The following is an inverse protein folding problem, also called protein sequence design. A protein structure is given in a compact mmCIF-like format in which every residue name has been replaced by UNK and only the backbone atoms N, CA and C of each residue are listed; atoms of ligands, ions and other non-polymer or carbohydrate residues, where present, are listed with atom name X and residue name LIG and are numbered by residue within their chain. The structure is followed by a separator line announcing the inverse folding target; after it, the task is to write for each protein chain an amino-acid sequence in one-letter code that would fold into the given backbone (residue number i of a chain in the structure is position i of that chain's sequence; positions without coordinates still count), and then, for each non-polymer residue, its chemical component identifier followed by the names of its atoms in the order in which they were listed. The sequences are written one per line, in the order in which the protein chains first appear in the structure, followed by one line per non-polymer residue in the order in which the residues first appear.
data_IF_017441809762
#
_entry.id   IF_017441809762
#
_cell.length_a   1.000
_cell.length_b   1.000
_cell.length_c   1.000
_cell.angle_alpha   90.00
_cell.angle_beta   90.00
_cell.angle_gamma   90.00
#
_symmetry.space_group_name_H-M   'P 1'
#
loop_
_entity.id
_entity.type
_entity.pdbx_description
1 polymer ?
#
# COMPACT_ATOMS: atom_id res chain seq x y z
N UNK A 1 -21.83 -5.33 16.92
CA UNK A 1 -21.21 -3.47 16.91
C UNK A 1 -20.11 -3.37 17.18
N UNK A 2 -18.85 -4.61 17.87
CA UNK A 2 -17.96 -4.50 18.43
C UNK A 2 -17.12 -4.77 16.65
N UNK A 3 -17.42 -5.44 15.93
CA UNK A 3 -16.18 -5.56 14.65
C UNK A 3 -16.40 -4.49 13.58
N UNK A 4 -17.51 -3.53 13.94
CA UNK A 4 -17.47 -2.31 13.23
C UNK A 4 -16.31 -1.74 13.46
N UNK A 5 -16.03 -1.08 15.12
CA UNK A 5 -14.97 -0.24 15.66
C UNK A 5 -13.64 -1.45 14.97
N UNK A 6 -13.70 -2.58 15.34
CA UNK A 6 -12.58 -3.36 14.82
C UNK A 6 -11.90 -2.97 13.42
N UNK A 7 -13.14 -2.89 12.32
CA UNK A 7 -12.56 -2.48 11.17
C UNK A 7 -12.30 -1.36 10.88
N UNK A 8 -12.76 -0.52 11.70
CA UNK A 8 -12.52 0.80 11.66
C UNK A 8 -11.23 1.19 12.58
N UNK A 9 -11.05 0.46 13.09
CA UNK A 9 -9.47 0.78 13.95
C UNK A 9 -8.63 0.30 12.88
N UNK A 10 -8.61 -0.67 12.11
CA UNK A 10 -7.56 -1.01 11.29
C UNK A 10 -7.47 -0.47 9.96
N UNK A 11 -8.25 0.09 9.47
CA UNK A 11 -8.58 1.50 8.81
C UNK A 11 -7.97 2.24 8.86
N UNK A 12 -7.78 2.87 10.00
CA UNK A 12 -6.87 4.29 10.19
C UNK A 12 -5.92 3.54 10.95
N UNK A 13 -5.55 2.70 11.22
CA UNK A 13 -4.75 1.90 11.48
C UNK A 13 -3.03 1.93 9.92
N UNK A 14 -4.10 1.03 8.75
CA UNK A 14 -3.72 1.19 7.61
C UNK A 14 -3.20 2.23 7.02
N UNK A 15 -3.79 3.56 7.14
CA UNK A 15 -3.85 4.95 6.17
C UNK A 15 -2.52 4.80 7.12
N UNK A 16 -1.86 5.05 8.22
CA UNK A 16 -1.12 5.47 8.97
C UNK A 16 -0.02 4.74 8.71
N UNK A 17 -0.17 3.52 8.23
CA UNK A 17 0.55 2.87 8.25
C UNK A 17 1.35 3.30 6.88
N UNK A 18 1.04 3.26 5.71
CA UNK A 18 1.49 3.83 4.06
C UNK A 18 2.09 4.91 4.23
N UNK A 19 1.87 6.14 5.61
CA UNK A 19 2.69 7.30 5.79
C UNK A 19 4.04 6.60 6.59
N UNK A 20 3.93 5.36 7.38
CA UNK A 20 5.12 4.89 8.05
C UNK A 20 6.23 4.61 6.89
N UNK A 21 5.30 3.78 6.38
CA UNK A 21 6.23 3.18 5.08
C UNK A 21 6.79 4.51 4.19
N UNK A 22 6.43 5.47 3.97
CA UNK A 22 6.86 5.90 3.13
C UNK A 22 7.98 7.02 3.93
N UNK A 23 7.78 7.15 5.13
CA UNK A 23 8.90 7.52 6.32
C UNK A 23 10.05 6.74 6.15
N UNK A 24 9.98 5.56 6.61
CA UNK A 24 10.69 4.09 6.52
C UNK A 24 11.79 4.45 5.43
N UNK A 25 10.93 4.86 4.43
CA UNK A 25 11.64 4.64 3.31
C UNK A 25 12.22 5.44 2.67
N UNK A 26 12.45 6.92 3.46
CA UNK A 26 13.06 8.08 3.29
C UNK A 26 14.82 7.98 3.45
N UNK A 27 15.12 7.04 4.16
CA UNK A 27 16.34 6.51 4.57
C UNK A 27 16.96 5.12 4.55
N UNK A 28 16.01 4.60 4.02
CA UNK A 28 15.79 2.91 3.89
C UNK A 28 16.05 2.55 2.19
N UNK A 29 16.76 1.25 2.24
CA UNK A 29 16.03 1.00 0.92
C UNK A 29 14.55 0.14 1.03
N UNK A 30 13.67 -0.20 0.02
CA UNK A 30 12.47 -0.89 0.15
C UNK A 30 12.53 -2.06 0.56
N UNK A 31 13.53 -2.87 0.15
CA UNK A 31 13.77 -4.10 0.63
C UNK A 31 14.38 -4.48 1.91
N UNK A 32 15.13 -3.30 2.35
CA UNK A 32 15.86 -3.22 3.91
C UNK A 32 14.30 -2.96 5.36
N UNK A 33 13.45 -2.29 4.60
CA UNK A 33 12.19 -2.30 5.20
C UNK A 33 11.45 -3.16 5.50
N UNK A 34 11.27 -3.78 4.15
CA UNK A 34 10.18 -4.49 3.80
C UNK A 34 10.48 -6.03 5.11
N UNK A 35 12.04 -6.28 5.02
CA UNK A 35 12.99 -7.01 5.41
C UNK A 35 13.15 -7.11 6.92
N UNK A 36 12.86 -5.96 7.35
CA UNK A 36 13.44 -5.71 8.87
C UNK A 36 12.00 -5.67 9.43
N UNK A 37 10.66 -4.91 8.98
CA UNK A 37 9.09 -4.94 9.11
C UNK A 37 8.54 -6.00 9.27
N UNK A 38 9.00 -6.97 8.35
CA UNK A 38 8.16 -8.45 8.30
C UNK A 38 9.14 -8.95 9.62
N UNK A 39 10.04 -9.29 9.90
CA UNK A 39 10.95 -9.88 10.77
C UNK A 39 10.43 -9.54 12.10
N UNK A 40 10.63 -7.82 12.54
CA UNK A 40 10.03 -7.21 13.89
C UNK A 40 8.80 -7.73 14.14
N UNK A 41 7.66 -7.66 12.98
CA UNK A 41 6.15 -8.28 12.70
C UNK A 41 6.28 -10.06 13.42
N UNK A 42 7.11 -10.71 12.69
CA UNK A 42 7.24 -11.80 13.32
C UNK A 42 7.50 -12.02 14.29
N UNK A 43 8.13 -11.62 15.40
CA UNK A 43 8.34 -11.53 17.13
C UNK A 43 7.60 -11.10 17.35
N UNK A 44 6.59 -9.90 17.15
CA UNK A 44 6.06 -9.23 18.02
C UNK A 44 4.35 -10.43 17.88
N UNK A 45 4.81 -11.41 17.19
CA UNK A 45 3.28 -12.46 16.66
C UNK A 45 3.64 -13.66 17.40
N UNK A 46 5.16 -13.87 17.74
CA UNK A 46 5.89 -15.10 18.65
C UNK A 46 4.91 -15.49 19.68
N UNK A 47 4.33 -14.21 20.64
CA UNK A 47 3.40 -14.84 21.97
C UNK A 47 1.87 -15.43 21.44
N UNK A 48 1.65 -15.42 20.25
CA UNK A 48 0.60 -16.36 19.97
C UNK A 48 0.62 -17.92 18.89
N UNK A 49 2.11 -17.70 19.12
CA UNK A 49 2.70 -19.10 18.56
C UNK A 49 2.20 -20.48 18.90
N UNK A 50 1.72 -20.09 20.87
CA UNK A 50 1.47 -21.61 21.15
C UNK A 50 -0.35 -21.90 20.78
N UNK A 51 -1.07 -20.61 20.19
CA UNK A 51 -2.33 -21.22 19.73
C UNK A 51 -2.12 -21.48 18.18
N UNK A 52 -1.21 -20.90 18.15
CA UNK A 52 -0.86 -21.36 16.29
C UNK A 52 -0.05 -23.05 16.16
N UNK A 53 0.27 -23.75 16.80
CA UNK A 53 1.35 -24.82 16.59
C UNK A 53 -0.42 -25.99 17.03
N UNK A 54 -1.70 -25.53 16.82
CA UNK A 54 -2.81 -26.55 16.68
C UNK A 54 -3.20 -26.56 14.99
N UNK A 55 -3.20 -26.09 14.20
CA UNK A 55 -3.41 -25.75 12.60
C UNK A 55 -3.14 -27.22 12.31
N UNK A 56 -4.33 -27.71 11.23
CA UNK A 56 -4.53 -28.93 10.46
C UNK A 56 -3.19 -28.61 9.94
N UNK A 57 -1.92 -29.75 9.07
CA UNK A 57 -1.01 -29.44 8.29
C UNK A 57 -1.91 -29.24 6.27
N UNK A 58 -3.11 -29.37 6.63
CA UNK A 58 -3.33 -29.52 5.30
C UNK A 58 -3.86 -28.36 4.51
N UNK A 59 -4.08 -27.14 6.40
CA UNK A 59 -4.19 -25.60 5.42
C UNK A 59 -3.25 -24.90 4.96
N UNK A 60 -2.14 -25.38 5.61
CA UNK A 60 -0.64 -24.74 5.54
C UNK A 60 -0.11 -24.26 3.66
N UNK A 61 -0.69 -25.26 2.77
CA UNK A 61 -0.38 -24.89 1.29
C UNK A 61 -1.26 -24.07 0.65
N UNK A 62 -2.39 -23.51 1.28
CA UNK A 62 -3.44 -22.41 1.63
C UNK A 62 -3.18 -20.79 1.81
N UNK A 63 -2.26 -21.25 3.48
CA UNK A 63 -1.44 -19.86 3.66
C UNK A 63 -0.22 -19.87 3.28
N UNK A 64 0.62 -20.59 2.63
CA UNK A 64 1.29 -20.35 1.94
C UNK A 64 1.40 -19.46 0.43
N UNK A 65 0.54 -19.99 -0.08
CA UNK A 65 0.12 -19.48 -1.37
C UNK A 65 -0.52 -17.67 -0.95
N UNK A 66 -1.57 -17.66 -0.22
CA UNK A 66 -1.99 -16.97 0.27
C UNK A 66 -0.78 -15.77 0.93
N UNK A 67 0.51 -15.76 1.33
CA UNK A 67 1.28 -15.52 1.89
C UNK A 67 2.79 -15.12 0.77
N UNK A 68 2.67 -16.08 -0.06
CA UNK A 68 3.13 -15.27 -1.66
C UNK A 68 2.45 -14.46 -2.24
N UNK A 69 1.26 -14.98 -2.51
CA UNK A 69 0.03 -13.15 -3.05
C UNK A 69 0.67 -12.08 -2.05
N UNK A 70 0.80 -11.96 -0.79
CA UNK A 70 1.24 -10.70 -0.23
C UNK A 70 2.46 -10.67 -0.23
N UNK A 71 3.81 -11.08 -0.28
CA UNK A 71 5.10 -11.15 -0.45
C UNK A 71 5.23 -10.18 -1.87
N UNK A 72 4.28 -10.72 -3.06
CA UNK A 72 4.19 -9.96 -4.27
C UNK A 72 3.96 -8.26 -4.06
N UNK A 73 2.50 -8.60 -3.65
CA UNK A 73 1.57 -7.49 -3.47
C UNK A 73 2.62 -6.30 -2.28
N UNK A 74 3.27 -6.65 -1.39
CA UNK A 74 4.03 -6.01 -0.37
C UNK A 74 5.34 -5.46 -1.58
N UNK A 75 6.29 -6.12 -2.25
CA UNK A 75 6.73 -5.52 -3.20
C UNK A 75 6.58 -4.57 -3.60
N UNK A 76 5.31 -4.86 -4.50
CA UNK A 76 5.05 -4.06 -5.41
C UNK A 76 4.02 -2.67 -5.05
N UNK A 77 3.44 -2.78 -3.98
CA UNK A 77 3.12 -1.67 -2.91
C UNK A 77 4.37 -0.82 -2.73
N UNK A 78 5.42 -1.07 -2.11
CA UNK A 78 6.28 -0.25 -1.66
C UNK A 78 7.15 0.21 -2.74
N UNK A 79 7.24 -0.75 -3.53
CA UNK A 79 7.68 0.46 -4.86
C UNK A 79 7.02 1.24 -5.33
N UNK A 80 5.98 1.17 -5.44
CA UNK A 80 5.20 2.10 -6.08
C UNK A 80 4.72 3.67 -4.82
N UNK A 81 4.58 3.44 -3.55
CA UNK A 81 4.46 3.95 -2.30
C UNK A 81 5.68 4.96 -2.82
N UNK A 82 6.77 4.37 -2.72
CA UNK A 82 8.52 5.29 -2.80
C UNK A 82 8.35 6.44 -4.02
N UNK A 83 7.64 5.90 -4.71
CA UNK A 83 7.43 6.81 -6.26
C UNK A 83 6.70 7.67 -6.50
N UNK A 84 5.32 6.84 -6.10
CA UNK A 84 4.02 7.57 -5.99
C UNK A 84 4.17 8.84 -4.69
N UNK A 85 3.25 10.02 -5.22
CA UNK A 85 2.44 10.80 -3.80
C UNK A 85 1.82 9.93 -3.16
N UNK A 86 1.98 9.78 -1.57
CA UNK A 86 1.04 9.20 -0.58
C UNK A 86 -0.98 8.49 -0.37
N UNK A 87 -1.27 10.46 -1.02
CA UNK A 87 -2.47 10.76 -1.80
C UNK A 87 -2.75 9.78 -2.08
N UNK A 88 -2.28 9.87 -3.36
CA UNK A 88 -2.58 9.56 -4.86
C UNK A 88 -2.51 7.67 -4.84
N UNK A 89 -0.84 7.03 -4.41
CA UNK A 89 -1.35 5.64 -3.52
C UNK A 89 -2.51 5.83 -2.91
N UNK A 90 -2.95 6.28 -2.03
CA UNK A 90 -4.03 6.06 -1.45
C UNK A 90 -5.05 5.98 -1.89
N UNK A 91 -5.22 6.86 -3.19
CA UNK A 91 -7.14 6.47 -3.70
C UNK A 91 -6.91 5.30 -4.72
N UNK A 92 -5.67 5.40 -5.38
CA UNK A 92 -5.35 4.02 -6.23
C UNK A 92 -5.41 2.48 -5.59
N UNK A 93 -5.00 2.61 -3.99
CA UNK A 93 -5.44 1.51 -3.22
C UNK A 93 -7.07 1.29 -3.38
N UNK A 94 -8.15 1.76 -3.57
CA UNK A 94 -9.61 1.83 -3.79
C UNK A 94 -9.89 0.91 -4.77
N UNK A 95 -9.02 0.67 -5.62
CA UNK A 95 -9.34 -0.18 -6.52
C UNK A 95 -9.36 -1.54 -6.16
N UNK A 96 -8.83 -1.94 -5.03
CA UNK A 96 -9.05 -3.04 -4.57
C UNK A 96 -10.30 -3.64 -4.59
N UNK A 97 -11.40 -2.71 -4.23
CA UNK A 97 -12.86 -2.74 -4.38
C UNK A 97 -13.09 -3.70 -5.50
N UNK A 98 -12.78 -2.94 -6.61
CA UNK A 98 -13.06 -3.79 -8.06
C UNK A 98 -12.77 -5.23 -8.02
N UNK A 99 -11.63 -5.24 -7.84
CA UNK A 99 -10.53 -6.62 -7.81
C UNK A 99 -11.35 -7.42 -6.77
N UNK A 100 -11.87 -7.01 -5.75
CA UNK A 100 -12.20 -8.00 -4.67
C UNK A 100 -14.03 -8.36 -5.63
N UNK A 101 -14.42 -7.35 -5.84
CA UNK A 101 -15.81 -7.50 -6.16
C UNK A 101 -15.84 -8.92 -7.57
N UNK A 102 -14.79 -7.91 -8.28
CA UNK A 102 -14.53 -9.15 -9.33
C UNK A 102 -14.32 -10.22 -9.19
N UNK A 103 -13.39 -10.60 -7.92
CA UNK A 103 -13.05 -12.07 -7.95
C UNK A 103 -14.88 -12.85 -7.25
N UNK A 104 -15.13 -11.97 -6.25
CA UNK A 104 -16.37 -12.30 -5.68
C UNK A 104 -17.53 -13.19 -7.06
N UNK A 105 -17.56 -12.05 -8.11
CA UNK A 105 -18.71 -12.99 -9.25
C UNK A 105 -18.05 -13.75 -9.81
N UNK A 106 -16.53 -13.64 -10.39
CA UNK A 106 -16.17 -14.92 -11.02
C UNK A 106 -15.98 -16.22 -10.14
N UNK A 107 -15.47 -16.22 -8.86
CA UNK A 107 -15.16 -17.15 -8.05
C UNK A 107 -16.42 -17.50 -7.32
N UNK A 108 -17.25 -16.69 -6.56
CA UNK A 108 -18.16 -17.07 -5.87
C UNK A 108 -19.74 -16.94 -7.09
N UNK A 109 -19.53 -16.81 -8.27
CA UNK A 109 -20.76 -16.55 -8.81
C UNK A 109 -21.90 -16.02 -8.35
N UNK A 110 -21.10 -14.28 -7.69
CA UNK A 110 -22.20 -13.68 -7.22
C UNK A 110 -22.77 -12.72 -8.25
N UNK A 111 -24.17 -12.71 -8.27
CA UNK A 111 -25.30 -12.27 -9.02
C UNK A 111 -24.63 -10.23 -9.12
N UNK A 112 -24.16 -9.74 -9.55
CA UNK A 112 -24.65 -8.27 -9.01
C UNK A 112 -25.61 -7.39 -9.50
N UNK A 113 -26.60 -6.86 -8.61
CA UNK A 113 -26.96 -6.04 -8.68
C UNK A 113 -27.18 -4.64 -9.43
N UNK A 114 -28.01 -3.96 -10.11
CA UNK A 114 -27.46 -2.74 -11.00
C UNK A 114 -26.85 -1.65 -10.55
N UNK A 115 -27.44 -1.60 -8.94
CA UNK A 115 -26.54 -0.85 -7.82
C UNK A 115 -25.19 -1.12 -7.75
N UNK A 116 -24.75 -2.74 -8.04
CA UNK A 116 -23.47 -3.27 -8.00
C UNK A 116 -22.82 -2.51 -9.12
N UNK A 117 -23.07 -2.51 -10.42
CA UNK A 117 -22.92 -2.40 -12.12
C UNK A 117 -22.71 -0.64 -11.95
N UNK A 118 -23.27 0.33 -11.40
CA UNK A 118 -23.30 1.57 -10.92
C UNK A 118 -22.03 1.71 -10.17
N UNK A 119 -22.06 1.33 -9.14
CA UNK A 119 -20.82 1.28 -8.29
C UNK A 119 -19.72 1.01 -8.68
N UNK A 120 -19.70 -0.09 -9.46
CA UNK A 120 -18.21 -0.23 -10.50
C UNK A 120 -17.73 1.21 -11.33
N UNK A 121 -19.27 1.42 -11.84
CA UNK A 121 -18.71 2.53 -12.81
C UNK A 121 -18.33 3.78 -12.22
N UNK A 122 -19.06 3.97 -11.04
CA UNK A 122 -18.24 5.23 -10.35
C UNK A 122 -16.81 5.00 -9.35
N UNK A 123 -16.21 3.81 -9.42
CA UNK A 123 -15.48 3.82 -8.92
C UNK A 123 -14.35 4.12 -9.83
N UNK A 124 -14.45 3.15 -11.41
CA UNK A 124 -13.85 3.35 -12.48
C UNK A 124 -13.72 5.25 -13.04
N UNK A 125 -14.52 5.67 -12.97
CA UNK A 125 -14.60 7.18 -13.29
C UNK A 125 -13.98 8.21 -12.07
N UNK A 126 -14.09 7.80 -10.98
CA UNK A 126 -12.93 8.55 -10.14
C UNK A 126 -11.67 7.97 -10.19
N UNK A 127 -11.27 7.04 -10.52
CA UNK A 127 -9.89 6.79 -10.59
C UNK A 127 -9.06 7.07 -11.86
N UNK A 128 -9.91 7.03 -12.86
CA UNK A 128 -10.10 7.60 -14.71
C UNK A 128 -9.94 9.67 -14.05
N UNK A 129 -10.57 9.76 -13.38
CA UNK A 129 -10.49 11.20 -13.09
C UNK A 129 -9.16 11.67 -12.51
N UNK A 130 -8.75 10.81 -12.10
CA UNK A 130 -6.71 11.05 -11.20
C UNK A 130 -6.08 10.83 -12.64
N UNK A 131 -6.24 10.43 -13.49
CA UNK A 131 -5.55 10.21 -14.59
C UNK A 131 -5.50 11.68 -15.50
N UNK A 132 -6.80 12.12 -15.79
CA UNK A 132 -7.67 13.73 -16.45
C UNK A 132 -7.54 14.67 -15.27
N UNK A 133 -6.19 15.17 -14.95
CA UNK A 133 -6.09 16.92 -14.00
C UNK A 133 -6.38 17.81 -14.99
N UNK A 134 -7.47 18.14 -14.79
CA UNK A 134 -7.88 18.88 -15.89
C UNK A 134 -7.45 20.68 -15.47
N UNK A 135 -6.17 20.65 -17.23
CA UNK A 135 -5.18 21.62 -17.17
C UNK A 135 -6.20 23.60 -16.94
N UNK A 136 -5.83 23.31 -15.67
CA UNK A 136 -6.75 25.09 -15.31
C UNK A 136 -6.03 26.03 -16.37
N UNK A 137 -6.41 26.19 -17.84
CA UNK A 137 -6.13 27.31 -18.51
C UNK A 137 -7.00 28.66 -17.65
N UNK A 138 -6.09 29.60 -17.30
CA UNK A 138 -6.16 30.27 -16.83
C UNK A 138 -5.79 31.02 -15.50
N UNK A 139 -4.76 31.41 -15.46
CA UNK A 139 -3.32 32.25 -15.54
C UNK A 139 -2.29 32.04 -15.54
N UNK A 140 -1.59 32.76 -16.75
CA UNK A 140 -0.08 32.98 -16.58
C UNK A 140 0.43 33.61 -15.26
N UNK A 141 1.22 32.98 -14.93
CA UNK A 141 2.06 32.66 -13.86
C UNK A 141 3.34 32.16 -14.04
N UNK A 142 3.91 31.91 -14.52
CA UNK A 142 5.34 31.54 -14.58
C UNK A 142 5.27 30.30 -14.04
N UNK A 143 5.52 29.16 -15.33
CA UNK A 143 6.03 27.46 -15.61
C UNK A 143 7.87 27.24 -15.02
N UNK A 144 7.76 27.98 -13.47
CA UNK A 144 9.34 27.88 -13.47
C UNK A 144 9.34 26.49 -12.04
N UNK A 145 8.37 25.52 -12.14
CA UNK A 145 8.50 24.28 -11.15
C UNK A 145 9.06 22.99 -11.59
N UNK A 146 9.92 23.08 -12.10
CA UNK A 146 10.78 21.64 -12.44
C UNK A 146 11.75 21.88 -12.81
N UNK A 147 12.15 22.63 -12.47
CA UNK A 147 14.06 22.73 -12.57
C UNK A 147 15.19 23.19 -10.76
N UNK A 148 14.34 22.43 -9.98
CA UNK A 148 15.18 22.99 -9.06
C UNK A 148 16.08 21.90 -8.14
N UNK A 149 16.62 21.15 -9.23
CA UNK A 149 18.04 20.61 -8.71
C UNK A 149 18.95 20.85 -9.72
N UNK A 150 19.25 22.10 -10.03
CA UNK A 150 20.69 22.51 -10.71
C UNK A 150 21.24 22.89 -9.70
N UNK A 151 22.36 22.17 -9.33
CA UNK A 151 23.27 22.83 -8.43
C UNK A 151 23.73 24.14 -8.83
N UNK A 152 23.53 25.44 -7.73
CA UNK A 152 23.83 26.76 -7.97
C UNK A 152 25.23 26.02 -7.73
N UNK A 153 25.61 27.09 -9.10
CA UNK A 153 27.28 27.02 -9.44
C UNK A 153 27.62 28.42 -8.46
N UNK A 154 27.63 28.54 -7.62
CA UNK A 154 28.71 29.39 -6.68
C UNK A 154 29.56 30.18 -7.81
N UNK A 155 29.42 31.40 -7.89
CA UNK A 155 30.86 31.71 -8.85
C UNK A 155 32.10 32.24 -7.39
N UNK A 156 33.16 31.48 -8.06
CA UNK A 156 34.50 31.22 -6.86
C UNK A 156 34.71 32.83 -7.52
N UNK A 157 34.95 33.87 -7.43
CA UNK A 157 35.31 35.26 -7.21
C UNK A 157 37.37 34.94 -7.55
N UNK A 158 37.40 35.43 -9.21
CA UNK A 158 38.98 35.49 -9.51
C UNK A 158 39.62 35.07 -9.07
N UNK A 159 40.54 33.98 -9.57
CA UNK A 159 42.14 34.26 -9.52
C UNK A 159 42.46 34.04 -11.48
N UNK A 160 43.13 34.53 -11.57
CA UNK A 160 43.73 34.78 -13.46
C UNK A 160 44.95 33.15 -12.89
N UNK A 161 44.58 32.49 -14.21
CA UNK A 161 45.57 31.89 -15.00
C UNK A 161 44.74 30.90 -15.89
N UNK A 162 45.27 31.13 -17.20
CA UNK A 162 44.26 30.09 -18.37
C UNK A 162 44.71 28.81 -18.26
N UNK A 163 43.50 28.39 -17.91
CA UNK A 163 43.11 26.73 -18.03
C UNK A 163 42.05 26.66 -19.24
N UNK A 164 41.90 26.10 -20.51
CA UNK A 164 40.57 25.79 -21.35
C UNK A 164 40.16 24.97 -20.58
N UNK A 165 38.35 25.42 -20.36
CA UNK A 165 37.88 24.49 -20.05
C UNK A 165 37.36 23.18 -20.37
N UNK A 166 37.44 21.75 -19.45
CA UNK A 166 37.64 20.81 -19.26
C UNK A 166 35.88 20.85 -19.48
N UNK A 167 35.13 20.60 -20.57
CA UNK A 167 33.87 19.77 -21.12
C UNK A 167 33.96 18.58 -20.01
N UNK A 168 32.84 18.99 -19.16
CA UNK A 168 32.59 17.66 -18.46
C UNK A 168 31.76 16.92 -19.43
N UNK A 169 31.84 15.33 -19.65
CA UNK A 169 30.39 15.16 -20.60
C UNK A 169 29.74 15.23 -19.84
N UNK A 170 28.38 15.33 -20.33
CA UNK A 170 26.89 15.19 -19.29
C UNK A 170 27.05 13.90 -18.89
N UNK A 171 26.85 13.91 -17.54
CA UNK A 171 26.67 12.62 -16.82
C UNK A 171 25.42 12.27 -17.15
N UNK A 172 25.61 10.70 -17.72
CA UNK A 172 24.21 10.15 -18.61
C UNK A 172 22.75 9.75 -17.47
N UNK A 173 21.99 11.17 -17.30
CA UNK A 173 20.77 10.75 -16.69
C UNK A 173 20.22 9.42 -16.65
N UNK A 174 20.42 8.60 -15.85
CA UNK A 174 19.37 7.48 -16.16
C UNK A 174 18.11 7.40 -16.74
N UNK A 175 17.52 6.95 -16.88
CA UNK A 175 16.28 7.08 -17.51
C UNK A 175 15.49 7.04 -16.44
N UNK A 176 14.67 8.17 -15.68
CA UNK A 176 13.92 7.98 -14.76
C UNK A 176 12.35 6.95 -15.33
N UNK A 177 12.28 5.67 -14.61
CA UNK A 177 10.82 4.76 -14.90
C UNK A 177 10.00 5.48 -15.36
N UNK A 178 9.03 6.03 -16.33
CA UNK A 178 7.92 7.05 -16.20
C UNK A 178 7.26 6.56 -15.43
N UNK A 179 6.29 7.33 -14.64
CA UNK A 179 5.13 7.84 -13.24
C UNK A 179 4.44 6.50 -13.71
N UNK A 180 3.71 6.46 -15.15
CA UNK A 180 2.92 5.37 -15.36
C UNK A 180 3.34 3.95 -14.59
N UNK A 181 4.13 3.44 -14.87
CA UNK A 181 5.02 2.27 -14.66
C UNK A 181 4.44 1.68 -13.04
N UNK A 182 5.18 3.17 -12.37
CA UNK A 182 4.49 2.94 -10.88
C UNK A 182 3.03 2.57 -10.35
N UNK A 183 2.52 3.21 -11.37
CA UNK A 183 0.58 3.08 -11.47
C UNK A 183 0.54 1.81 -11.33
N UNK A 184 1.14 1.39 -12.64
CA UNK A 184 0.68 -0.39 -13.30
C UNK A 184 0.66 -1.05 -11.96
N UNK A 185 2.14 -1.29 -11.64
CA UNK A 185 2.87 -1.44 -10.11
C UNK A 185 2.25 -1.50 -8.90
N UNK A 186 1.15 -0.56 -8.66
CA UNK A 186 0.24 0.13 -7.74
C UNK A 186 -1.06 -0.81 -7.98
N UNK A 187 -1.47 -1.05 -9.42
CA UNK A 187 -2.72 -1.86 -9.86
C UNK A 187 -2.30 -3.63 -9.36
N UNK A 188 -1.21 -3.76 -10.09
CA UNK A 188 -0.43 -5.26 -9.27
C UNK A 188 -0.43 -5.75 -8.56
N UNK A 189 0.02 -4.84 -7.39
CA UNK A 189 -0.04 -4.66 -5.72
C UNK A 189 -1.52 -4.97 -5.19
N UNK A 190 -3.00 -4.26 -6.14
CA UNK A 190 -4.24 -4.31 -5.55
C UNK A 190 -4.55 -5.64 -5.53
N UNK A 191 -4.07 -5.99 -6.87
CA UNK A 191 -4.71 -7.50 -7.78
C UNK A 191 -4.45 -8.71 -6.55
N UNK A 192 -3.04 -8.94 -6.00
CA UNK A 192 -2.47 -9.58 -5.61
C UNK A 192 -3.01 -9.39 -3.90
N UNK A 193 -3.15 -8.53 -3.75
CA UNK A 193 -4.12 -8.18 -1.99
C UNK A 193 -5.65 -8.49 -2.42
N UNK A 194 -6.32 -8.20 -3.15
CA UNK A 194 -7.65 -8.82 -3.27
C UNK A 194 -7.68 -10.13 -3.58
N UNK A 195 -6.62 -10.70 -3.98
CA UNK A 195 -6.52 -12.70 -3.91
C UNK A 195 -6.24 -13.13 -2.59
N UNK A 196 -5.30 -12.50 -1.94
CA UNK A 196 -5.05 -12.46 -0.15
C UNK A 196 -6.27 -12.38 0.13
N UNK A 197 -7.13 -11.05 0.68
CA UNK A 197 -7.81 -10.87 0.95
C UNK A 197 -9.19 -12.05 0.89
N UNK A 198 -9.39 -12.10 -0.49
CA UNK A 198 -10.27 -13.78 -0.79
C UNK A 198 -9.96 -14.66 0.20
N UNK A 199 -8.80 -15.25 0.16
CA UNK A 199 -8.07 -16.27 0.74
C UNK A 199 -8.20 -15.94 2.56
N UNK A 200 -8.11 -14.86 3.02
CA UNK A 200 -8.50 -14.96 4.53
C UNK A 200 -9.56 -15.04 4.83
N UNK A 201 -10.68 -14.88 3.37
CA UNK A 201 -12.26 -14.59 4.38
C UNK A 201 -12.26 -16.77 4.21
N UNK A 202 -11.60 -17.46 3.36
CA UNK A 202 -11.89 -18.66 3.27
C UNK A 202 -11.47 -19.38 4.58
N UNK A 203 -10.40 -19.18 4.64
CA UNK A 203 -9.04 -19.48 5.51
C UNK A 203 -10.00 -19.12 7.35
N UNK A 204 -10.24 -18.03 7.29
CA UNK A 204 -11.49 -17.79 8.87
C UNK A 204 -12.69 -18.75 9.16
N UNK A 205 -12.52 -19.64 8.07
CA UNK A 205 -14.03 -20.66 8.93
C UNK A 205 -13.19 -21.35 9.64
N UNK A 206 -12.30 -21.81 9.20
CA UNK A 206 -11.75 -23.04 9.39
C UNK A 206 -10.62 -22.99 10.47
N UNK A 207 -9.94 -22.24 10.65
CA UNK A 207 -8.70 -21.87 11.25
C UNK A 207 -9.05 -20.24 11.68
N UNK A 208 -7.90 -20.37 13.65
CA UNK A 208 -8.01 -19.19 14.04
C UNK A 208 -7.50 -17.53 13.51
N UNK A 209 -8.04 -16.76 14.22
CA UNK A 209 -6.93 -15.83 14.13
C UNK A 209 -5.32 -15.46 14.24
N UNK A 210 -5.17 -16.46 14.93
CA UNK A 210 -3.96 -16.73 15.89
C UNK A 210 -3.14 -17.44 14.80
N UNK A 211 -3.72 -18.53 14.53
CA UNK A 211 -2.92 -19.43 13.42
C UNK A 211 -2.39 -18.68 12.40
N UNK A 212 -3.92 -18.24 11.82
CA UNK A 212 -3.58 -17.56 10.28
C UNK A 212 -2.14 -16.49 10.22
N UNK A 213 -2.67 -15.65 11.20
CA UNK A 213 -1.72 -14.30 11.72
C UNK A 213 0.12 -14.95 11.86
N UNK A 214 0.03 -16.74 12.40
CA UNK A 214 1.24 -16.68 12.61
C UNK A 214 1.94 -17.29 11.20
N UNK A 215 1.50 -18.33 10.76
CA UNK A 215 1.71 -18.80 9.86
C UNK A 215 2.04 -17.81 8.75
N UNK A 216 0.94 -17.35 8.50
CA UNK A 216 1.32 -16.58 7.28
C UNK A 216 2.45 -15.34 7.19
N UNK A 217 2.75 -14.88 8.52
CA UNK A 217 4.35 -13.99 8.60
C UNK A 217 4.73 -14.63 8.94
N UNK A 218 5.36 -15.80 9.04
CA UNK A 218 6.15 -17.16 8.88
C UNK A 218 6.78 -17.20 7.61
N UNK A 219 5.67 -17.57 6.63
CA UNK A 219 5.83 -17.79 5.65
C UNK A 219 6.39 -16.37 4.68
N UNK A 220 5.81 -15.16 5.18
CA UNK A 220 6.60 -13.97 4.54
C UNK A 220 7.88 -13.76 4.59
N UNK A 221 8.25 -14.30 6.41
CA UNK A 221 9.61 -13.90 6.50
C UNK A 221 10.44 -15.12 6.02
N UNK A 222 10.26 -16.37 5.61
CA UNK A 222 11.03 -17.22 4.95
C UNK A 222 10.87 -16.58 2.82
N UNK A 223 10.24 -16.22 2.63
CA UNK A 223 9.89 -15.34 0.81
C UNK A 223 11.00 -14.60 0.91
N UNK A 224 10.90 -13.66 1.93
CA UNK A 224 11.66 -12.53 1.92
C UNK A 224 13.49 -13.07 2.06
N UNK A 225 13.35 -13.80 2.96
CA UNK A 225 14.82 -14.59 3.37
C UNK A 225 15.26 -14.87 1.93
N UNK A 226 14.61 -15.94 1.37
CA UNK A 226 14.96 -16.46 -0.37
C UNK A 226 15.28 -15.39 -1.00
N UNK A 227 14.26 -14.43 -0.97
CA UNK A 227 14.69 -13.37 -1.95
C UNK A 227 15.50 -12.74 -1.84
N UNK A 228 16.20 -12.59 -0.69
CA UNK A 228 17.49 -11.81 0.00
C UNK A 228 18.55 -12.46 -0.76
N UNK A 229 18.61 -13.93 -0.32
CA UNK A 229 19.66 -15.03 -0.14
C UNK A 229 19.98 -15.07 -1.95
N UNK A 230 18.73 -15.24 -2.61
CA UNK A 230 18.97 -14.95 -4.38
C UNK A 230 19.25 -14.24 -4.36
N UNK A 231 18.81 -12.91 -4.36
CA UNK A 231 19.06 -11.50 -5.06
C UNK A 231 20.64 -11.13 -4.72
N UNK A 232 21.17 -11.85 -3.39
CA UNK A 232 22.32 -11.36 -2.68
C UNK A 232 22.31 -9.74 -2.33
N UNK A 233 21.14 -9.59 -1.98
CA UNK A 233 20.77 -8.02 -1.41
C UNK A 233 21.63 -7.78 0.17
N UNK A 234 22.42 -6.76 0.34
CA UNK A 234 23.36 -6.46 1.56
C UNK A 234 21.62 -5.56 2.32
N UNK A 235 21.48 -6.28 3.12
CA UNK A 235 20.82 -5.73 4.01
C UNK A 235 21.60 -4.50 4.85
N UNK A 236 21.16 -3.73 5.29
CA UNK A 236 21.69 -3.00 6.76
C UNK A 236 20.90 -3.38 7.92
N UNK A 237 21.76 -3.64 8.74
CA UNK A 237 21.02 -3.79 10.21
C UNK A 237 20.90 -2.56 10.80
N UNK A 238 21.06 -1.41 10.53
CA UNK A 238 21.25 0.36 10.35
C UNK A 238 19.74 0.82 10.44
N UNK A 239 18.88 -0.11 9.60
CA UNK A 239 17.07 0.19 9.37
C UNK A 239 16.20 -0.31 10.60
N UNK A 240 16.98 -1.35 11.68
CA UNK A 240 16.31 -1.53 12.62
C UNK A 240 16.03 -0.59 13.82
N UNK A 241 17.45 0.34 13.29
CA UNK A 241 17.05 1.73 14.52
C UNK A 241 16.31 3.04 14.03
N UNK A 242 15.58 3.04 12.30
CA UNK A 242 14.52 3.57 12.30
C UNK A 242 13.35 3.43 12.93
N UNK A 243 12.86 4.44 13.80
CA UNK A 243 11.83 4.44 14.74
C UNK A 243 10.88 3.85 13.64
N UNK A 244 10.54 4.64 12.44
CA UNK A 244 9.13 4.21 11.30
C UNK A 244 8.65 2.77 11.27
N UNK A 245 9.90 2.04 11.41
CA UNK A 245 9.84 0.39 11.09
C UNK A 245 9.22 -0.24 12.34
N UNK A 246 9.29 0.47 13.22
CA UNK A 246 8.88 -0.14 14.46
C UNK A 246 7.62 0.11 14.64
N UNK A 247 7.18 1.51 14.28
CA UNK A 247 5.45 2.11 14.19
C UNK A 247 4.69 1.36 13.28
N UNK A 248 5.28 0.91 12.31
CA UNK A 248 5.10 0.36 10.99
C UNK A 248 4.35 -1.33 11.08
N UNK A 249 5.45 -2.25 11.85
CA UNK A 249 5.45 -3.55 12.51
C UNK A 249 4.17 -4.03 14.08
N UNK A 250 4.34 -2.83 14.54
CA UNK A 250 3.55 -2.40 15.37
C UNK A 250 1.93 -2.36 15.04
N UNK A 251 1.74 -1.53 14.35
CA UNK A 251 0.62 -1.02 13.58
C UNK A 251 0.04 -1.94 12.93
N UNK A 252 0.76 -2.70 12.29
CA UNK A 252 0.89 -3.85 11.31
C UNK A 252 -0.09 -5.01 12.09
N UNK A 253 0.80 -5.38 13.15
CA UNK A 253 0.54 -6.67 14.30
C UNK A 253 -0.82 -6.02 14.82
N UNK A 254 -1.47 -5.08 15.18
CA UNK A 254 -2.84 -4.89 16.04
C UNK A 254 -3.67 -4.79 14.86
N UNK A 255 -3.71 -4.13 13.54
CA UNK A 255 -4.60 -3.64 12.89
C UNK A 255 -4.76 -5.15 12.08
N UNK A 256 -3.73 -6.20 11.75
CA UNK A 256 -4.20 -7.35 10.98
C UNK A 256 -4.74 -8.01 12.35
N UNK A 257 -4.39 -8.18 13.39
CA UNK A 257 -4.94 -8.92 14.21
C UNK A 257 -6.71 -8.45 14.48
N UNK A 258 -6.95 -7.16 14.25
CA UNK A 258 -8.48 -6.57 14.78
C UNK A 258 -9.23 -6.95 13.79
N UNK A 259 -8.67 -6.92 12.37
CA UNK A 259 -9.29 -7.59 10.91
C UNK A 259 -9.57 -9.11 11.15
N UNK A 260 -8.77 -10.08 11.97
CA UNK A 260 -9.07 -11.21 11.72
C UNK A 260 -9.65 -11.42 12.60
N UNK A 261 -9.86 -10.84 13.90
CA UNK A 261 -11.37 -10.97 14.73
C UNK A 261 -12.42 -10.32 14.18
N UNK A 262 -12.52 -9.21 13.70
CA UNK A 262 -13.77 -8.96 12.89
C UNK A 262 -14.24 -9.91 11.49
N UNK A 263 -12.85 -10.50 11.07
CA UNK A 263 -13.59 -11.01 9.64
C UNK A 263 -14.74 -12.75 10.36
N UNK A 264 -13.80 -13.72 11.81
CA UNK A 264 -14.62 -14.65 12.45
C UNK A 264 -15.92 -14.17 12.70
N UNK A 265 -16.24 -12.70 12.82
CA UNK A 265 -17.46 -12.30 13.37
C UNK A 265 -18.49 -12.83 12.62
N UNK A 266 -19.79 -13.57 12.86
CA UNK A 266 -20.75 -13.93 12.02
C UNK A 266 -21.59 -12.99 11.45
N UNK A 267 -21.69 -11.90 12.11
CA UNK A 267 -22.65 -10.64 11.89
C UNK A 267 -21.64 -9.48 10.92
N UNK A 268 -20.68 -10.00 10.88
CA UNK A 268 -19.55 -9.23 9.88
C UNK A 268 -19.81 -9.65 8.26
N UNK A 269 -20.56 -8.24 7.93
CA UNK A 269 -20.74 -8.39 6.13
C UNK A 269 -19.45 -7.89 5.90
N UNK A 270 -18.96 -9.04 4.34
CA UNK A 270 -17.86 -8.00 3.60
C UNK A 270 -17.84 -6.85 3.23
N UNK A 271 -19.09 -6.81 2.57
CA UNK A 271 -19.43 -5.32 2.17
C UNK A 271 -19.35 -4.23 2.66
N UNK A 272 -19.92 -4.16 3.98
CA UNK A 272 -19.37 -3.50 5.24
C UNK A 272 -18.36 -3.10 5.85
N UNK A 273 -17.58 -4.28 5.83
CA UNK A 273 -16.28 -4.40 5.93
C UNK A 273 -14.81 -3.78 4.81
N UNK A 274 -15.31 -3.91 4.00
CA UNK A 274 -14.34 -2.97 3.04
C UNK A 274 -14.98 -1.57 2.97
N UNK A 275 -16.05 -1.30 3.00
CA UNK A 275 -16.49 0.53 3.12
C UNK A 275 -15.57 0.76 4.16
N UNK A 276 -15.58 0.44 5.54
CA UNK A 276 -15.28 0.81 6.51
C UNK A 276 -13.34 1.16 6.51
N UNK A 277 -12.68 -0.34 5.57
CA UNK A 277 -11.56 -0.29 5.12
C UNK A 277 -10.99 1.00 4.53
N UNK A 278 -11.82 1.45 3.97
CA UNK A 278 -11.38 2.73 3.20
C UNK A 278 -11.41 3.88 3.56
N UNK A 279 -11.75 3.81 4.99
CA UNK A 279 -11.48 5.33 5.67
C UNK A 279 -9.62 5.14 5.60
N UNK A 280 -8.95 4.30 5.54
CA UNK A 280 -7.51 4.50 5.17
C UNK A 280 -7.04 5.58 4.08
N UNK A 281 -7.98 5.70 2.85
CA UNK A 281 -7.33 6.67 2.20
C UNK A 281 -7.53 8.15 3.02
N UNK A 282 -8.76 8.12 3.38
CA UNK A 282 -8.93 9.84 3.94
C UNK A 282 -7.61 10.36 4.50
N UNK A 283 -7.25 8.85 5.95
CA UNK A 283 -6.15 9.17 6.31
C UNK A 283 -5.02 9.58 5.56
N UNK A 284 -4.44 8.54 4.09
CA UNK A 284 -3.33 9.12 3.38
C UNK A 284 -3.55 10.10 2.76
N UNK A 285 -4.73 10.90 2.66
CA UNK A 285 -4.89 12.44 1.89
C UNK A 285 -4.44 12.99 2.44
N UNK A 286 -4.80 12.92 3.90
CA UNK A 286 -4.69 13.99 4.75
C UNK A 286 -3.36 14.25 5.65
N UNK A 287 -2.43 12.93 5.21
CA UNK A 287 -0.95 12.73 5.72
C UNK A 287 -0.62 12.92 4.69
N UNK A 288 -0.69 13.00 3.34
CA UNK A 288 -0.15 13.77 2.12
C UNK A 288 -0.01 15.18 2.13
N UNK A 289 -1.01 15.97 2.78
CA UNK A 289 -1.51 17.20 3.06
C UNK A 289 -0.26 17.86 3.82
N UNK A 290 -0.92 17.21 4.98
CA UNK A 290 0.12 17.55 6.10
C UNK A 290 1.49 17.36 7.02
N UNK A 291 2.24 15.60 6.44
CA UNK A 291 2.93 15.49 6.64
C UNK A 291 4.11 15.41 5.36
N UNK A 292 3.48 15.56 4.13
CA UNK A 292 4.65 15.36 3.07
C UNK A 292 4.07 16.68 1.75
N UNK A 293 3.36 17.61 2.44
CA UNK A 293 2.86 19.29 1.68
C UNK A 293 2.78 18.76 0.34
N UNK A 294 2.22 17.79 0.18
CA UNK A 294 1.47 17.74 -1.37
C UNK A 294 0.83 18.21 -1.82
N UNK A 295 0.63 18.99 -3.08
CA UNK A 295 -0.23 19.87 -3.52
C UNK A 295 -1.43 18.88 -4.50
N UNK A 296 -2.43 20.08 -4.79
CA UNK A 296 -3.68 19.32 -5.37
C UNK A 296 -4.89 18.80 -4.40
N UNK A 297 -4.84 19.14 -3.11
CA UNK A 297 -5.34 17.60 -2.26
C UNK A 297 -7.05 17.75 -2.46
N UNK A 298 -7.77 19.25 -2.72
CA UNK A 298 -8.99 19.42 -3.31
C UNK A 298 -9.52 18.44 -4.32
N UNK A 299 -8.90 18.43 -5.18
CA UNK A 299 -8.75 17.46 -5.99
C UNK A 299 -9.05 15.97 -6.28
N UNK A 300 -7.87 15.60 -5.54
CA UNK A 300 -7.94 14.23 -5.11
C UNK A 300 -8.62 13.79 -3.77
N UNK A 301 -8.78 15.18 -3.18
CA UNK A 301 -10.28 14.49 -2.02
C UNK A 301 -11.81 14.49 -2.90
N UNK A 302 -11.73 14.81 -4.21
CA UNK A 302 -13.17 14.58 -4.95
C UNK A 302 -13.19 13.14 -5.77
N UNK A 303 -11.98 13.21 -6.26
CA UNK A 303 -11.90 11.80 -7.00
C UNK A 303 -12.01 10.61 -5.67
N UNK A 304 -11.67 10.39 -4.86
CA UNK A 304 -11.88 10.09 -3.58
C UNK A 304 -13.38 9.73 -2.93
N UNK A 305 -13.82 10.96 -2.64
CA UNK A 305 -15.69 11.22 -2.93
C UNK A 305 -16.19 10.10 -3.59
N UNK A 306 -16.10 10.87 -4.94
CA UNK A 306 -16.81 9.84 -6.47
C UNK A 306 -16.56 8.35 -6.25
N UNK A 307 -15.08 7.91 -6.43
CA UNK A 307 -14.89 6.31 -5.42
C UNK A 307 -15.25 6.16 -4.56
N UNK A 308 -15.27 6.55 -3.27
CA UNK A 308 -16.51 5.85 -1.68
C UNK A 308 -18.16 5.53 -2.01
N UNK A 309 -18.65 6.92 -2.81
CA UNK A 309 -19.10 7.05 -3.30
C UNK A 309 -20.08 5.63 -4.14
N UNK A 310 -19.36 5.11 -4.94
CA UNK A 310 -19.36 4.00 -5.75
C UNK A 310 -19.02 2.90 -5.68
N UNK A 311 -18.10 2.70 -4.33
CA UNK A 311 -18.20 2.02 -3.30
C UNK A 311 -19.78 1.68 -2.44
N UNK A 312 -20.25 2.67 -1.71
CA UNK A 312 -21.46 2.70 -1.20
C UNK A 312 -22.49 2.15 -2.05
N UNK A 313 -22.33 2.88 -3.23
CA UNK A 313 -23.86 2.28 -4.30
C UNK A 313 -23.40 0.98 -4.75
N UNK A 314 -22.46 0.17 -4.43
CA UNK A 314 -22.07 -1.47 -4.71
C UNK A 314 -22.63 -2.09 -4.21
N UNK A 315 -22.99 -1.31 -2.49
CA UNK A 315 -23.30 -2.28 -1.61
C UNK A 315 -24.60 -2.48 -1.11
N UNK A 316 -25.03 -1.10 -1.45
CA UNK A 316 -26.85 -0.88 -1.28
C UNK A 316 -27.47 -2.13 -1.91
N UNK A 317 -27.97 -3.21 -1.72
CA UNK A 317 -28.87 -4.07 -1.65
C UNK A 317 -30.26 -3.96 -2.33
#
# INVERSE_FOLDING_TARGET
MSWIFLVLLYGLLKGAREIAKKKAMDTNSVMEVLVAYTVISLVLVIPSAKEAVGIDFHFLPAVAFKSFCMFLAWICSFYALKKLPVSLYGILSLSRVLFGSLLGVLLLHETLNVYGIFGLIFVCAGLLMLKFKPNRKGKSVDSQDDDDDVPRVVPLVNDLNEESPRVVPPVARAKEKPLALFVVIAFISCIMNSISGFMDKILMKDISSSELQFWYMLFIVLYYTIYVLIKREKISISVVKNKWVWILAVMFVIGDKALFIANANPESKITMMTLIKQSACIVTIIGGRFIFKEKGIGYKLLCASIVILGIVLGVIK
#
